data_IF_837311975923
#
_entry.id   IF_837311975923
#
_cell.length_a   1.000
_cell.length_b   1.000
_cell.length_c   1.000
_cell.angle_alpha   90.00
_cell.angle_beta   90.00
_cell.angle_gamma   90.00
#
_symmetry.space_group_name_H-M   'P 1'
#
loop_
_entity.id
_entity.type
_entity.pdbx_description
1 polymer ?
#
# COMPACT_ATOMS: atom_id res chain seq x y z
N UNK A 1 -10.37 -15.84 14.70
CA UNK A 1 -10.07 -15.62 13.14
C UNK A 1 -9.01 -14.52 13.65
N UNK A 2 -7.61 -14.64 13.89
CA UNK A 2 -6.49 -13.58 13.91
C UNK A 2 -5.96 -12.95 12.76
N UNK A 3 -6.55 -13.08 11.47
CA UNK A 3 -6.19 -11.95 10.17
C UNK A 3 -7.28 -11.18 9.93
N UNK A 4 -8.79 -10.97 11.10
CA UNK A 4 -9.35 -9.86 11.19
C UNK A 4 -8.59 -8.76 11.32
N UNK A 5 -8.17 -8.42 12.34
CA UNK A 5 -7.35 -7.00 13.58
C UNK A 5 -6.42 -6.49 11.72
N UNK A 6 -5.50 -6.94 11.82
CA UNK A 6 -4.25 -6.68 10.40
C UNK A 6 -5.10 -6.45 9.08
N UNK A 7 -6.07 -7.13 8.79
CA UNK A 7 -6.84 -6.99 7.58
C UNK A 7 -7.63 -5.28 7.56
N UNK A 8 -8.66 -5.39 8.91
CA UNK A 8 -9.05 -4.03 9.29
C UNK A 8 -8.11 -3.06 9.08
N UNK A 9 -6.89 -3.14 9.49
CA UNK A 9 -6.48 -1.89 9.72
C UNK A 9 -5.60 -1.44 8.44
N UNK A 10 -5.71 -2.71 7.48
CA UNK A 10 -4.43 -2.32 6.41
C UNK A 10 -5.84 -2.33 5.19
N UNK A 11 -6.88 -2.51 5.75
CA UNK A 11 -8.04 -2.68 4.53
C UNK A 11 -8.13 -1.10 3.74
N UNK A 12 -8.11 0.11 4.52
CA UNK A 12 -8.09 1.08 3.68
C UNK A 12 -6.91 1.58 2.55
N UNK A 13 -5.99 1.22 3.29
CA UNK A 13 -4.31 1.24 2.67
C UNK A 13 -4.26 0.28 1.15
N UNK A 14 -5.17 -1.01 1.28
CA UNK A 14 -5.29 -2.27 -0.02
C UNK A 14 -6.11 -1.53 -0.45
N UNK A 15 -7.14 -0.84 -0.35
CA UNK A 15 -8.96 -0.80 -1.10
C UNK A 15 -7.49 0.54 -2.06
N UNK A 16 -7.14 1.66 -1.48
CA UNK A 16 -6.38 2.52 -1.59
C UNK A 16 -5.18 1.95 -3.24
N UNK A 17 -4.45 0.99 -2.69
CA UNK A 17 -3.76 0.96 -3.95
C UNK A 17 -4.18 -0.43 -5.10
N UNK A 18 -5.61 -1.16 -4.56
CA UNK A 18 -6.05 -1.62 -5.94
C UNK A 18 -5.42 -3.09 -4.91
N UNK A 19 -5.12 -3.46 -3.96
CA UNK A 19 -3.64 -4.68 -3.90
C UNK A 19 -4.63 -5.46 -2.58
N UNK A 20 -4.84 -6.58 -3.08
CA UNK A 20 -5.36 -8.00 -2.53
C UNK A 20 -4.15 -8.53 -1.23
N UNK A 21 -4.85 -8.98 -0.56
CA UNK A 21 -4.07 -9.81 0.62
C UNK A 21 -4.49 -11.08 0.85
N UNK A 22 -3.47 -12.27 0.59
CA UNK A 22 -2.37 -11.35 1.05
C UNK A 22 -1.05 -11.04 0.27
N UNK A 23 -0.27 -10.13 0.32
CA UNK A 23 0.40 -9.00 -0.78
C UNK A 23 1.78 -9.19 -0.42
N UNK A 24 2.79 -9.30 -1.48
CA UNK A 24 4.07 -9.58 -1.23
C UNK A 24 4.54 -8.02 -1.48
N UNK A 25 6.13 -7.79 -1.40
CA UNK A 25 6.99 -6.12 -1.79
C UNK A 25 6.47 -6.10 -2.85
N UNK A 26 6.97 -6.91 -3.79
CA UNK A 26 6.73 -7.14 -5.19
C UNK A 26 5.12 -6.38 -6.14
N UNK A 27 4.33 -6.47 -5.95
CA UNK A 27 3.21 -6.65 -5.58
C UNK A 27 2.92 -4.96 -5.37
N UNK A 28 3.12 -5.11 -4.18
CA UNK A 28 2.72 -3.98 -3.84
C UNK A 28 3.38 -2.53 -4.07
N UNK A 29 5.03 -2.75 -4.64
CA UNK A 29 5.82 -1.76 -5.66
C UNK A 29 5.27 -1.73 -6.80
N UNK A 30 4.42 -2.80 -7.77
CA UNK A 30 3.57 -2.94 -8.75
C UNK A 30 2.35 -2.34 -8.69
N UNK A 31 1.60 -2.19 -7.84
CA UNK A 31 0.29 -1.75 -7.43
C UNK A 31 0.64 0.10 -7.08
N UNK A 32 1.50 0.09 -6.19
CA UNK A 32 2.66 1.95 -5.78
C UNK A 32 2.72 2.39 -7.03
N UNK A 33 3.29 1.57 -8.20
CA UNK A 33 3.84 2.29 -9.63
C UNK A 33 2.71 2.36 -10.41
N UNK A 34 1.48 2.06 -10.22
CA UNK A 34 0.33 1.85 -11.56
C UNK A 34 -0.36 3.10 -11.22
N UNK A 35 -0.52 3.08 -9.52
CA UNK A 35 -1.49 4.52 -8.91
C UNK A 35 -1.16 5.46 -9.26
N UNK A 36 0.80 5.65 -9.02
CA UNK A 36 1.15 6.55 -8.83
C UNK A 36 0.91 7.34 -10.52
N UNK A 37 1.71 7.05 -10.87
CA UNK A 37 1.03 7.09 -13.10
C UNK A 37 -0.13 7.58 -12.78
N UNK A 38 -1.40 7.13 -12.58
CA UNK A 38 -2.53 7.52 -12.79
C UNK A 38 -2.76 8.99 -11.84
N UNK A 39 -2.04 8.81 -10.69
CA UNK A 39 -2.55 9.91 -9.89
C UNK A 39 -1.36 11.41 -9.81
N UNK A 40 -0.29 10.62 -10.73
CA UNK A 40 0.64 11.65 -10.79
C UNK A 40 -0.16 13.53 -11.36
N UNK A 41 0.48 14.80 -10.94
CA UNK A 41 0.13 15.90 -11.09
C UNK A 41 0.14 16.22 -13.08
N UNK A 42 1.08 15.41 -13.21
CA UNK A 42 1.55 15.39 -14.56
C UNK A 42 0.58 14.60 -16.16
N UNK A 43 -0.37 13.96 -15.02
CA UNK A 43 -1.77 13.20 -16.04
C UNK A 43 -2.85 13.58 -15.84
N UNK A 44 -3.66 14.00 -16.71
CA UNK A 44 -5.18 14.79 -16.92
C UNK A 44 -5.72 14.29 -15.59
N UNK A 45 -6.45 14.63 -14.72
CA UNK A 45 -6.73 14.34 -13.35
C UNK A 45 -6.45 14.26 -12.50
N UNK A 46 -5.06 13.82 -12.38
CA UNK A 46 -4.18 13.76 -11.44
C UNK A 46 -4.00 14.59 -10.48
N UNK A 47 -3.53 14.45 -8.95
CA UNK A 47 -3.50 15.72 -8.17
C UNK A 47 -2.37 14.99 -7.35
N UNK A 48 -1.70 16.45 -6.64
CA UNK A 48 -0.76 16.02 -5.73
C UNK A 48 -1.35 15.32 -4.47
N UNK A 49 -2.74 15.35 -3.99
CA UNK A 49 -3.51 14.90 -3.24
C UNK A 49 -3.62 13.67 -2.62
N UNK A 50 -3.43 12.94 -4.41
CA UNK A 50 -4.16 11.92 -4.48
C UNK A 50 -3.24 10.92 -4.47
N UNK A 51 -1.98 11.27 -4.70
CA UNK A 51 -0.49 10.91 -4.94
C UNK A 51 0.17 10.60 -3.68
N UNK A 52 -0.12 11.76 -2.37
CA UNK A 52 0.33 11.54 -1.52
C UNK A 52 -0.62 10.63 -0.66
N UNK A 53 -1.63 10.24 -1.10
CA UNK A 53 -3.02 9.55 -0.34
C UNK A 53 -2.12 7.92 -0.87
N UNK A 54 -2.37 8.15 -2.00
CA UNK A 54 -1.55 6.63 -2.49
C UNK A 54 0.46 6.41 -1.64
N UNK A 55 1.31 7.08 -1.94
CA UNK A 55 2.10 6.77 -1.33
C UNK A 55 2.48 6.94 0.59
N UNK A 56 1.14 7.35 1.05
CA UNK A 56 1.42 7.19 2.18
C UNK A 56 0.85 5.46 2.38
N UNK A 57 -0.75 5.29 2.11
CA UNK A 57 -0.55 3.86 1.69
C UNK A 57 0.60 2.85 1.53
N UNK A 58 1.31 3.26 0.81
CA UNK A 58 2.89 2.36 0.10
C UNK A 58 3.18 2.31 1.46
N UNK A 59 4.18 3.30 2.06
CA UNK A 59 4.77 3.90 3.19
C UNK A 59 4.21 2.49 4.66
N UNK A 60 2.89 2.84 4.37
CA UNK A 60 2.48 2.03 5.56
C UNK A 60 2.23 0.61 5.85
N UNK A 61 2.12 -0.18 3.95
CA UNK A 61 2.05 -1.51 4.12
C UNK A 61 3.54 -1.79 4.07
N UNK A 62 4.38 -1.04 3.34
CA UNK A 62 5.49 -1.55 2.97
C UNK A 62 6.37 -1.83 4.63
N UNK A 63 6.67 -0.73 5.81
CA UNK A 63 6.40 -0.61 6.96
C UNK A 63 5.86 -2.33 7.58
N UNK A 64 4.26 -2.50 7.69
CA UNK A 64 3.69 -3.43 7.64
C UNK A 64 4.42 -4.79 7.15
N UNK A 65 5.04 -4.90 5.98
CA UNK A 65 5.32 -5.74 5.48
C UNK A 65 6.96 -5.81 6.66
N UNK A 66 7.76 -4.89 6.15
CA UNK A 66 8.68 -4.87 6.94
C UNK A 66 8.64 -5.39 8.21
N UNK A 67 7.66 -4.89 9.46
CA UNK A 67 7.77 -5.74 10.68
C UNK A 67 6.88 -6.83 10.55
N UNK A 68 6.09 -7.84 9.56
CA UNK A 68 5.97 -8.79 9.71
C UNK A 68 7.18 -9.58 8.93
N UNK A 69 8.07 -9.34 8.25
CA UNK A 69 9.05 -10.13 8.15
C UNK A 69 10.86 -9.92 9.17
N UNK A 70 10.18 -8.60 9.77
CA UNK A 70 11.50 -8.63 10.98
C UNK A 70 11.09 -9.29 12.22
N UNK A 71 10.01 -10.16 12.71
CA UNK A 71 9.86 -10.99 13.29
C UNK A 71 10.21 -12.39 13.42
N UNK A 72 11.35 -12.88 13.16
CA UNK A 72 12.34 -13.45 13.65
C UNK A 72 13.66 -13.00 14.15
N UNK A 73 14.05 -12.20 15.01
CA UNK A 73 14.76 -11.50 15.69
C UNK A 73 15.05 -12.10 16.62
N UNK A 74 16.35 -13.69 16.31
CA UNK A 74 16.91 -14.01 16.86
C UNK A 74 16.79 -14.79 18.45
#
# INVERSE_FOLDING_TARGET
MEIDRVYLALQPHLSLLQLPYPFTEEELNRAYRRRARETHPDVPGGSEREFIRVRRAYETLKAFLEEGSGGEVR
#
